data_IF_399364576408
#
_entry.id   IF_399364576408
#
_cell.length_a   1.000
_cell.length_b   1.000
_cell.length_c   1.000
_cell.angle_alpha   90.00
_cell.angle_beta   90.00
_cell.angle_gamma   90.00
#
_symmetry.space_group_name_H-M   'P 1'
#
loop_
_entity.id
_entity.type
_entity.pdbx_description
1 polymer ?
#
# COMPACT_ATOMS: atom_id res chain seq x y z
N UNK A 1 -31.80 -4.21 -41.18
CA UNK A 1 -30.66 -3.20 -40.63
C UNK A 1 -30.58 -3.84 -39.04
N UNK A 2 -31.66 -3.35 -38.58
CA UNK A 2 -32.22 -3.05 -37.02
C UNK A 2 -31.70 -4.44 -36.25
N UNK A 3 -31.83 -5.52 -36.73
CA UNK A 3 -31.37 -6.36 -36.32
C UNK A 3 -30.28 -7.26 -35.64
N UNK A 4 -29.26 -6.89 -36.93
CA UNK A 4 -28.10 -7.12 -37.18
C UNK A 4 -27.45 -5.84 -35.85
N UNK A 5 -27.74 -4.90 -35.81
CA UNK A 5 -27.09 -3.37 -34.90
C UNK A 5 -27.92 -3.95 -33.46
N UNK A 6 -28.74 -4.91 -33.38
CA UNK A 6 -29.19 -5.29 -32.26
C UNK A 6 -28.08 -6.85 -31.18
N UNK A 7 -27.91 -7.50 -32.69
CA UNK A 7 -27.10 -8.48 -31.74
C UNK A 7 -25.74 -8.02 -31.69
N UNK A 8 -25.20 -7.09 -32.75
CA UNK A 8 -24.14 -6.56 -32.42
C UNK A 8 -23.34 -5.71 -31.01
N UNK A 9 -24.40 -4.62 -30.51
CA UNK A 9 -24.74 -4.43 -29.25
C UNK A 9 -25.03 -5.28 -28.19
N UNK A 10 -25.71 -6.46 -27.99
CA UNK A 10 -25.33 -7.51 -27.06
C UNK A 10 -24.21 -7.92 -26.91
N UNK A 11 -23.25 -8.55 -28.08
CA UNK A 11 -22.03 -8.44 -27.97
C UNK A 11 -20.99 -7.83 -27.70
N UNK A 12 -21.24 -7.13 -28.38
CA UNK A 12 -20.10 -5.82 -27.22
C UNK A 12 -20.49 -5.48 -25.19
N UNK A 13 -22.24 -5.70 -24.91
CA UNK A 13 -22.40 -5.25 -23.69
C UNK A 13 -21.94 -6.47 -23.35
N UNK A 14 -22.32 -7.69 -23.62
CA UNK A 14 -21.41 -9.16 -22.96
C UNK A 14 -19.74 -9.04 -23.15
N UNK A 15 -18.80 -8.69 -23.67
CA UNK A 15 -17.54 -8.50 -24.12
C UNK A 15 -17.11 -7.37 -23.16
N UNK A 16 -17.93 -6.78 -22.93
CA UNK A 16 -17.70 -5.26 -21.63
C UNK A 16 -17.79 -6.02 -20.17
N UNK A 17 -18.82 -6.95 -19.82
CA UNK A 17 -19.19 -7.21 -18.71
C UNK A 17 -18.05 -8.59 -18.53
N UNK A 18 -17.58 -8.97 -19.62
CA UNK A 18 -16.84 -10.28 -19.47
C UNK A 18 -15.21 -9.72 -19.35
N UNK A 19 -15.30 -8.81 -19.83
CA UNK A 19 -13.28 -7.48 -19.46
C UNK A 19 -13.87 -7.24 -18.36
N UNK A 20 -15.26 -6.75 -17.54
CA UNK A 20 -15.01 -6.05 -16.29
C UNK A 20 -15.07 -7.08 -15.33
N UNK A 21 -15.41 -8.13 -15.69
CA UNK A 21 -15.25 -9.52 -14.53
C UNK A 21 -13.73 -9.85 -14.39
N UNK A 22 -12.89 -9.93 -15.71
CA UNK A 22 -11.47 -10.25 -15.72
C UNK A 22 -10.93 -9.55 -14.93
N UNK A 23 -11.31 -7.70 -15.11
CA UNK A 23 -10.56 -6.88 -14.37
C UNK A 23 -10.51 -7.06 -12.86
N UNK A 24 -11.67 -7.41 -12.39
CA UNK A 24 -11.72 -7.55 -11.18
C UNK A 24 -10.97 -8.66 -10.73
N UNK A 25 -11.15 -10.04 -11.17
CA UNK A 25 -10.38 -11.35 -10.74
C UNK A 25 -8.73 -10.63 -10.51
N UNK A 26 -8.54 -9.75 -11.60
CA UNK A 26 -6.82 -10.09 -11.45
C UNK A 26 -6.57 -8.84 -10.47
N UNK A 27 -7.22 -7.72 -10.45
CA UNK A 27 -7.15 -6.73 -9.25
C UNK A 27 -7.76 -7.49 -8.02
N UNK A 28 -8.12 -8.41 -7.73
CA UNK A 28 -8.51 -9.41 -6.19
C UNK A 28 -7.07 -10.15 -6.45
N UNK A 29 -6.44 -10.75 -7.32
CA UNK A 29 -4.99 -11.23 -7.07
C UNK A 29 -4.07 -10.60 -6.69
N UNK A 30 -4.14 -9.44 -7.20
CA UNK A 30 -2.89 -8.59 -7.08
C UNK A 30 -3.43 -7.86 -5.57
N UNK A 31 -4.17 -7.68 -5.21
CA UNK A 31 -4.32 -7.10 -3.55
C UNK A 31 -4.54 -8.59 -2.96
N UNK A 32 -4.25 -9.96 -3.09
CA UNK A 32 -3.99 -11.02 -2.35
C UNK A 32 -2.36 -11.32 -2.15
N UNK A 33 -1.93 -10.86 -3.04
CA UNK A 33 -0.55 -11.22 -3.31
C UNK A 33 0.40 -10.08 -2.97
N UNK A 34 -0.28 -9.06 -2.62
CA UNK A 34 0.69 -7.50 -2.86
C UNK A 34 1.48 -7.20 -1.69
N UNK A 35 2.39 -7.36 -1.26
CA UNK A 35 3.10 -6.71 0.00
C UNK A 35 3.30 -5.33 -0.30
N UNK A 36 4.55 -4.56 0.51
CA UNK A 36 4.93 -3.35 1.19
C UNK A 36 5.95 -3.11 -0.48
N UNK A 37 5.95 -2.48 -1.66
CA UNK A 37 6.74 -2.60 -2.54
C UNK A 37 8.19 -2.62 -2.00
N UNK A 38 9.20 -3.40 -3.05
CA UNK A 38 10.71 -3.33 -2.68
C UNK A 38 11.22 -1.75 -2.48
N UNK A 39 11.88 -1.21 -1.68
CA UNK A 39 12.91 -0.36 -2.18
C UNK A 39 11.85 0.85 -1.09
N UNK A 40 11.43 0.95 -0.48
CA UNK A 40 10.68 1.66 -0.07
C UNK A 40 11.95 1.82 1.49
N UNK A 41 12.48 3.26 1.59
CA UNK A 41 13.36 3.62 2.67
C UNK A 41 12.67 4.45 3.56
N UNK A 42 12.27 4.22 4.53
CA UNK A 42 11.59 4.55 5.91
C UNK A 42 12.83 5.35 6.77
N UNK A 43 12.74 6.98 7.01
CA UNK A 43 13.41 7.34 7.73
C UNK A 43 13.34 7.25 9.02
N UNK A 44 14.54 6.66 9.43
CA UNK A 44 14.35 7.00 11.11
C UNK A 44 14.31 8.05 12.09
N UNK A 45 14.19 8.83 13.03
CA UNK A 45 13.73 9.78 13.79
C UNK A 45 15.36 9.71 14.14
N UNK A 46 15.49 11.09 14.41
CA UNK A 46 17.14 11.40 14.12
C UNK A 46 18.14 11.10 15.88
N UNK A 47 16.78 10.66 16.48
CA UNK A 47 17.28 10.24 18.02
C UNK A 47 17.76 8.53 17.75
N UNK A 48 17.52 7.82 16.41
CA UNK A 48 17.88 6.67 15.91
C UNK A 48 18.96 6.13 15.13
N UNK A 49 19.05 7.31 14.37
CA UNK A 49 19.96 7.34 13.07
C UNK A 49 21.57 7.00 13.49
N UNK A 50 22.13 6.52 12.87
CA UNK A 50 23.74 6.22 13.37
C UNK A 50 24.41 7.40 13.32
N UNK A 51 24.80 7.25 14.49
CA UNK A 51 25.99 8.96 14.96
C UNK A 51 27.66 8.72 14.30
N UNK A 52 27.51 7.57 13.90
CA UNK A 52 29.14 7.42 12.96
C UNK A 52 28.94 8.35 11.89
N UNK A 53 29.58 9.76 11.41
CA UNK A 53 29.47 10.50 10.37
C UNK A 53 29.78 9.82 9.24
N UNK A 54 30.34 8.67 9.19
CA UNK A 54 30.62 7.97 7.71
C UNK A 54 28.97 7.29 7.46
N UNK A 55 28.32 6.60 8.71
CA UNK A 55 27.58 5.73 8.23
C UNK A 55 26.12 6.68 8.65
N UNK A 56 26.26 7.97 8.99
CA UNK A 56 25.41 9.14 8.86
C UNK A 56 25.05 9.69 7.66
N UNK A 57 26.19 9.87 6.37
CA UNK A 57 26.14 10.22 5.23
C UNK A 57 25.47 9.42 4.62
N UNK A 58 26.14 8.07 4.84
CA UNK A 58 25.69 7.06 3.84
C UNK A 58 24.09 6.78 3.68
N UNK A 59 23.59 6.93 5.43
CA UNK A 59 22.51 6.81 5.64
C UNK A 59 21.59 7.64 5.13
N UNK A 60 21.81 9.02 5.11
CA UNK A 60 21.05 9.86 4.14
C UNK A 60 21.27 9.74 2.54
N UNK A 61 22.40 9.65 2.44
CA UNK A 61 22.29 9.68 0.80
C UNK A 61 21.49 8.43 0.54
N UNK A 62 21.20 7.27 0.79
CA UNK A 62 20.32 6.24 0.74
C UNK A 62 18.62 6.84 0.84
N UNK A 63 18.22 7.62 1.93
CA UNK A 63 17.27 7.98 1.68
C UNK A 63 16.87 8.98 1.01
N UNK A 64 18.05 9.88 0.89
CA UNK A 64 17.85 11.11 -0.40
C UNK A 64 17.28 10.44 -1.93
N UNK A 65 18.40 9.25 -2.32
CA UNK A 65 18.63 8.47 -3.57
C UNK A 65 17.12 7.80 -3.40
N UNK A 66 16.54 7.02 -2.74
CA UNK A 66 15.31 6.46 -2.14
C UNK A 66 13.81 7.38 -2.89
N UNK A 67 14.16 8.89 -2.64
CA UNK A 67 13.46 9.35 -2.62
C UNK A 67 13.01 10.10 -3.83
N UNK A 68 14.18 10.41 -4.49
CA UNK A 68 14.39 10.92 -5.58
C UNK A 68 13.83 10.02 -6.63
N UNK A 69 14.51 8.87 -6.60
CA UNK A 69 14.03 7.54 -7.59
C UNK A 69 12.60 7.69 -7.76
N UNK A 70 11.73 7.31 -6.13
CA UNK A 70 9.99 7.73 -6.48
C UNK A 70 9.70 8.91 -6.71
N UNK A 71 10.55 9.70 -6.38
CA UNK A 71 9.63 10.75 -7.15
C UNK A 71 9.60 11.18 -8.79
N UNK A 72 10.85 10.99 -9.44
CA UNK A 72 11.23 10.52 -10.72
C UNK A 72 9.83 9.47 -11.01
N UNK A 73 9.62 8.63 -10.84
CA UNK A 73 8.53 7.79 -10.99
C UNK A 73 7.16 8.01 -11.16
N UNK A 74 6.81 8.90 -10.03
CA UNK A 74 5.35 9.34 -10.14
C UNK A 74 5.70 10.87 -10.83
N UNK A 75 6.61 11.51 -11.17
CA UNK A 75 6.87 12.39 -12.13
C UNK A 75 6.42 11.98 -13.67
N UNK A 76 7.20 10.69 -14.17
CA UNK A 76 7.48 10.02 -15.18
C UNK A 76 5.47 9.53 -15.29
N UNK A 77 5.11 8.73 -14.62
CA UNK A 77 3.48 8.63 -14.59
C UNK A 77 2.80 9.43 -15.08
N UNK A 78 3.13 10.54 -14.20
CA UNK A 78 1.89 11.82 -14.31
C UNK A 78 2.44 12.57 -15.18
N UNK A 79 3.41 12.54 -16.22
CA UNK A 79 3.66 12.58 -17.57
C UNK A 79 3.54 12.09 -18.56
N UNK A 80 3.46 11.22 -18.59
CA UNK A 80 2.69 10.19 -19.48
C UNK A 80 1.11 9.35 -19.52
N UNK A 81 0.69 10.36 -18.37
CA UNK A 81 -0.49 10.15 -17.95
C UNK A 81 -1.45 11.57 -19.31
N UNK A 82 -0.59 12.82 -19.40
CA UNK A 82 -1.13 14.06 -20.07
C UNK A 82 -1.47 13.83 -21.79
N UNK A 83 -2.58 14.40 -22.13
CA UNK A 83 -3.40 14.24 -23.30
C UNK A 83 -2.45 14.94 -24.57
N UNK A 84 -2.14 16.26 -23.90
CA UNK A 84 -1.40 17.11 -24.06
C UNK A 84 -0.23 17.61 -23.51
N UNK A 85 0.69 18.45 -23.73
CA UNK A 85 2.05 18.87 -22.79
C UNK A 85 1.26 19.88 -21.77
N UNK A 86 0.67 20.74 -22.14
CA UNK A 86 -0.48 21.49 -21.72
C UNK A 86 -1.40 21.02 -20.78
N UNK A 87 -2.01 20.10 -20.94
CA UNK A 87 -3.14 19.45 -19.76
C UNK A 87 -2.72 19.04 -18.77
N UNK A 88 -3.51 18.74 -17.34
CA UNK A 88 -3.17 18.68 -16.74
C UNK A 88 -3.36 17.11 -16.47
N UNK A 89 -2.50 16.22 -15.84
CA UNK A 89 -2.15 15.03 -16.29
C UNK A 89 -3.59 14.23 -15.35
N UNK A 90 -4.06 12.70 -15.95
CA UNK A 90 -5.32 12.58 -15.53
C UNK A 90 -5.17 11.76 -14.08
N UNK A 91 -3.89 11.05 -14.25
CA UNK A 91 -3.57 10.68 -12.80
C UNK A 91 -3.06 11.53 -11.74
N UNK A 92 -3.97 11.32 -10.64
CA UNK A 92 -4.48 11.98 -9.50
C UNK A 92 -3.59 11.55 -8.07
N UNK A 93 -2.26 11.21 -8.34
CA UNK A 93 -1.60 10.85 -7.66
C UNK A 93 -1.11 11.96 -6.57
N UNK A 94 -1.51 12.46 -5.78
CA UNK A 94 -1.12 13.53 -4.88
C UNK A 94 -0.86 13.06 -3.32
N UNK A 95 0.08 13.26 -2.64
CA UNK A 95 0.86 12.89 -1.50
C UNK A 95 -0.19 13.70 -0.32
N UNK A 96 -0.85 14.07 -0.66
CA UNK A 96 -2.17 15.09 0.40
C UNK A 96 -2.89 13.67 0.63
N UNK A 97 -3.30 13.22 -0.58
CA UNK A 97 -4.88 12.16 -0.74
C UNK A 97 -4.40 11.07 0.02
N UNK A 98 -2.94 10.66 0.02
CA UNK A 98 -2.42 9.69 0.26
C UNK A 98 -2.90 10.16 1.88
N UNK A 99 -2.25 11.20 2.29
CA UNK A 99 -1.90 11.46 3.85
C UNK A 99 -3.67 11.08 4.44
N UNK A 100 -4.33 11.96 3.88
CA UNK A 100 -6.16 12.28 4.44
C UNK A 100 -6.48 10.35 4.66
N UNK A 101 -6.00 10.03 3.37
CA UNK A 101 -6.80 8.07 3.09
C UNK A 101 -5.96 7.39 4.25
N UNK A 102 -4.84 7.65 4.96
CA UNK A 102 -4.34 6.66 5.74
C UNK A 102 -5.04 7.28 7.22
N UNK A 103 -4.88 8.27 7.75
CA UNK A 103 -5.70 9.15 8.66
C UNK A 103 -6.58 8.28 8.91
N UNK A 104 -7.81 8.10 8.01
CA UNK A 104 -9.13 7.62 8.09
C UNK A 104 -9.17 6.54 8.23
N UNK A 105 -8.64 5.74 7.10
CA UNK A 105 -8.18 3.96 7.34
C UNK A 105 -7.39 3.65 8.51
N UNK A 106 -6.91 4.35 9.44
CA UNK A 106 -6.16 4.42 10.49
C UNK A 106 -7.50 4.23 11.48
N UNK A 107 -7.87 5.09 11.80
CA UNK A 107 -8.86 5.56 13.00
C UNK A 107 -10.03 4.32 12.65
N UNK A 108 -10.63 4.59 11.38
CA UNK A 108 -11.60 3.10 10.67
C UNK A 108 -10.78 1.69 11.66
N UNK A 109 -9.66 1.44 11.54
CA UNK A 109 -8.85 0.70 11.74
C UNK A 109 -9.16 -0.22 13.24
N UNK A 110 -8.63 1.23 13.53
CA UNK A 110 -9.02 1.34 15.03
C UNK A 110 -10.00 0.67 15.94
N UNK A 111 -10.97 1.29 15.35
CA UNK A 111 -12.38 1.23 15.54
C UNK A 111 -12.77 -0.06 15.56
N UNK A 112 -13.05 -0.05 14.50
CA UNK A 112 -13.25 -1.88 13.77
C UNK A 112 -12.40 -2.78 14.89
N UNK A 113 -11.19 -2.90 14.96
CA UNK A 113 -10.44 -3.85 15.79
C UNK A 113 -10.70 -3.50 17.15
N UNK A 114 -11.52 -2.98 17.77
CA UNK A 114 -12.22 -2.84 19.08
C UNK A 114 -13.48 -3.03 18.91
N UNK A 115 -14.40 -2.82 18.23
CA UNK A 115 -15.59 -3.11 17.97
C UNK A 115 -16.01 -4.47 17.84
N UNK A 116 -14.34 -5.36 16.99
CA UNK A 116 -14.82 -6.25 16.32
C UNK A 116 -15.72 -6.68 15.10
N UNK A 117 -15.91 -5.55 14.30
CA UNK A 117 -16.52 -5.81 13.02
C UNK A 117 -15.34 -6.21 11.96
N UNK A 118 -15.76 -7.18 11.48
CA UNK A 118 -15.14 -8.15 10.33
C UNK A 118 -15.73 -7.41 9.10
N UNK A 119 -16.85 -7.27 9.41
CA UNK A 119 -17.36 -6.90 7.78
C UNK A 119 -16.25 -5.53 7.62
N UNK A 120 -16.30 -4.25 8.01
CA UNK A 120 -15.33 -3.15 7.76
C UNK A 120 -14.07 -3.27 7.87
N UNK A 121 -13.37 -3.72 8.52
CA UNK A 121 -12.08 -4.59 8.31
C UNK A 121 -11.47 -5.52 6.96
N UNK A 122 -12.79 -5.83 6.53
CA UNK A 122 -12.94 -6.50 5.11
C UNK A 122 -12.65 -5.87 3.91
N UNK A 123 -13.99 -4.78 4.45
CA UNK A 123 -13.68 -3.43 3.12
C UNK A 123 -12.31 -2.65 3.02
N UNK A 124 -11.58 -2.68 4.22
CA UNK A 124 -10.85 -1.53 4.42
C UNK A 124 -9.31 -1.82 4.42
N UNK A 125 -8.77 -3.19 4.47
CA UNK A 125 -7.58 -3.70 4.79
C UNK A 125 -7.71 -4.38 3.47
N UNK A 126 -6.10 -4.88 2.53
CA UNK A 126 -5.65 -6.12 2.06
C UNK A 126 -6.19 -7.51 2.33
N UNK A 127 -6.46 -7.85 1.75
CA UNK A 127 -6.80 -9.70 2.12
C UNK A 127 -5.50 -10.36 2.86
N UNK A 128 -4.97 -10.28 2.32
CA UNK A 128 -3.44 -10.77 3.44
C UNK A 128 -3.56 -10.02 5.09
N UNK A 129 -4.01 -8.37 5.06
CA UNK A 129 -3.89 -8.32 6.71
C UNK A 129 -5.12 -8.35 7.23
N UNK A 130 -6.31 -8.59 6.64
CA UNK A 130 -7.47 -9.22 7.32
C UNK A 130 -7.41 -10.31 7.62
N UNK A 131 -6.92 -11.63 6.81
CA UNK A 131 -6.98 -12.31 7.37
C UNK A 131 -6.12 -12.75 9.18
N UNK A 132 -5.31 -11.75 8.73
CA UNK A 132 -3.97 -11.68 10.13
C UNK A 132 -4.80 -11.41 11.33
N UNK A 133 -5.33 -10.24 11.05
CA UNK A 133 -6.49 -9.57 11.99
C UNK A 133 -7.96 -10.57 12.32
N UNK A 134 -8.25 -10.83 11.22
CA UNK A 134 -9.65 -12.13 11.74
C UNK A 134 -9.10 -13.36 12.52
N UNK A 135 -7.75 -13.89 12.57
CA UNK A 135 -7.28 -14.99 13.46
C UNK A 135 -7.15 -13.89 15.46
N UNK A 136 -7.01 -13.17 14.71
CA UNK A 136 -6.77 -12.08 16.48
C UNK A 136 -7.74 -11.98 17.06
N UNK A 137 -8.84 -11.44 15.75
CA UNK A 137 -10.18 -11.68 16.84
C UNK A 137 -10.55 -12.66 17.05
N UNK A 138 -10.80 -13.77 16.57
CA UNK A 138 -11.38 -15.31 16.55
C UNK A 138 -10.31 -15.63 18.18
N UNK A 139 -9.22 -15.12 18.43
CA UNK A 139 -8.80 -15.58 19.72
C UNK A 139 -9.00 -14.51 20.78
N UNK A 140 -10.06 -13.34 20.49
CA UNK A 140 -10.59 -12.40 21.85
C UNK A 140 -11.79 -13.06 22.54
N UNK A 141 -11.18 -12.81 23.98
CA UNK A 141 -12.38 -12.95 24.82
C UNK A 141 -13.57 -12.00 24.33
N UNK A 142 -14.75 -13.47 24.57
CA UNK A 142 -16.15 -12.65 24.20
C UNK A 142 -16.53 -11.86 25.78
N UNK A 143 -16.15 -12.46 26.60
CA UNK A 143 -16.43 -11.28 28.03
C UNK A 143 -16.07 -10.04 28.07
N UNK A 144 -14.97 -9.56 27.39
CA UNK A 144 -14.14 -8.50 27.46
C UNK A 144 -14.70 -7.65 26.34
N UNK A 145 -15.56 -6.20 26.78
CA UNK A 145 -15.60 -5.64 25.80
C UNK A 145 -14.51 -4.26 25.54
N UNK A 146 -13.86 -3.95 24.28
CA UNK A 146 -12.70 -3.46 24.08
C UNK A 146 -13.41 -2.04 23.35
N UNK A 147 -12.97 -0.65 23.58
CA UNK A 147 -13.27 0.80 23.35
C UNK A 147 -11.91 1.14 22.60
N UNK A 148 -11.31 1.77 21.81
CA UNK A 148 -10.20 2.58 21.13
C UNK A 148 -10.74 3.73 20.95
N UNK A 149 -9.77 4.77 21.05
CA UNK A 149 -9.70 6.19 20.51
C UNK A 149 -8.48 6.45 20.44
N UNK A 150 -8.55 7.90 19.65
CA UNK A 150 -7.56 8.44 19.49
C UNK A 150 -7.77 9.66 20.27
N UNK A 151 -7.51 9.80 21.17
CA UNK A 151 -6.83 11.45 22.57
C UNK A 151 -6.44 12.54 21.46
N UNK A 152 -4.86 12.27 20.69
CA UNK A 152 -4.47 13.39 20.52
C UNK A 152 -3.97 12.84 18.93
N UNK A 153 -4.03 13.74 17.96
CA UNK A 153 -2.66 13.42 16.47
C UNK A 153 -1.99 15.06 16.74
N UNK A 154 -0.78 14.40 17.20
CA UNK A 154 0.59 15.32 17.21
C UNK A 154 1.32 15.56 15.72
N UNK A 155 1.05 14.64 14.77
CA UNK A 155 1.66 14.54 13.78
C UNK A 155 1.07 13.64 12.18
N UNK A 156 1.22 13.76 11.84
CA UNK A 156 0.65 12.91 10.34
C UNK A 156 1.28 13.36 9.08
N UNK A 157 2.46 12.56 8.36
CA UNK A 157 3.26 12.81 7.27
C UNK A 157 3.43 11.90 6.70
N UNK A 158 3.60 11.70 5.08
CA UNK A 158 3.84 10.77 4.14
C UNK A 158 5.42 10.84 4.23
N UNK A 159 5.62 9.52 4.65
CA UNK A 159 7.11 9.43 4.58
C UNK A 159 8.11 8.39 3.32
N UNK A 160 7.18 7.86 3.20
CA UNK A 160 7.60 7.18 1.48
C UNK A 160 6.35 7.39 0.41
N UNK A 161 6.55 7.23 -1.05
CA UNK A 161 4.92 7.48 -1.77
C UNK A 161 5.76 6.98 -3.23
N UNK A 162 5.42 5.77 -3.37
CA UNK A 162 6.10 4.64 -4.87
C UNK A 162 4.89 4.58 -6.19
N UNK A 163 5.27 4.82 -6.86
CA UNK A 163 4.22 4.21 -8.09
C UNK A 163 5.42 3.19 -8.90
N UNK A 164 4.67 1.91 -8.95
CA UNK A 164 5.25 1.20 -9.77
C UNK A 164 4.16 0.28 -11.19
N UNK A 165 4.62 -0.09 -12.28
CA UNK A 165 4.19 -0.80 -12.71
C UNK A 165 4.58 -2.36 -12.60
N UNK A 166 3.23 -2.85 -12.48
CA UNK A 166 3.58 -4.50 -12.49
C UNK A 166 3.89 -5.20 -13.39
N UNK A 167 5.19 -6.06 -13.41
CA UNK A 167 5.40 -7.05 -14.43
C UNK A 167 4.36 -7.84 -14.96
N UNK A 168 4.31 -8.74 -15.92
CA UNK A 168 3.83 -9.59 -15.87
C UNK A 168 4.02 -10.79 -15.09
N UNK A 169 3.02 -11.37 -14.63
CA UNK A 169 1.36 -11.56 -15.41
C UNK A 169 0.23 -10.51 -15.56
N UNK A 170 0.76 -9.36 -14.80
CA UNK A 170 0.06 -8.47 -13.94
C UNK A 170 0.07 -7.50 -15.44
N UNK A 171 -1.54 -7.09 -15.72
CA UNK A 171 -1.98 -6.42 -16.61
C UNK A 171 -1.37 -5.22 -17.10
N UNK A 172 -0.32 -4.83 -18.36
CA UNK A 172 0.62 -3.88 -18.28
C UNK A 172 0.17 -2.44 -18.32
N UNK A 173 -1.22 -2.48 -18.00
CA UNK A 173 -1.64 -1.16 -17.63
C UNK A 173 -2.12 -0.79 -16.15
N UNK A 174 -1.78 -1.51 -15.36
CA UNK A 174 -2.06 -1.20 -13.70
C UNK A 174 -1.05 -0.85 -13.35
N UNK A 175 -1.35 0.36 -12.67
CA UNK A 175 -0.24 1.08 -11.58
C UNK A 175 -0.73 0.56 -9.95
N UNK A 176 0.30 0.12 -9.27
CA UNK A 176 0.13 0.38 -7.96
C UNK A 176 0.84 1.30 -7.30
N UNK A 177 0.03 2.22 -6.35
CA UNK A 177 0.06 3.07 -5.87
C UNK A 177 -0.01 3.06 -4.22
N UNK A 178 1.31 2.96 -3.33
CA UNK A 178 1.90 2.77 -1.90
C UNK A 178 2.34 3.97 -1.46
N UNK A 179 1.64 4.36 -0.12
CA UNK A 179 2.46 5.34 0.31
C UNK A 179 2.53 4.61 2.10
N UNK A 180 3.66 5.20 2.57
CA UNK A 180 4.17 5.26 3.69
C UNK A 180 3.59 6.64 4.64
N UNK A 181 2.98 6.31 5.46
CA UNK A 181 2.61 7.53 6.32
C UNK A 181 2.82 7.14 8.05
N UNK A 182 3.51 8.02 8.70
CA UNK A 182 3.99 8.14 9.65
C UNK A 182 3.19 8.78 10.47
N UNK A 183 1.99 8.49 11.55
CA UNK A 183 1.27 8.78 12.03
C UNK A 183 1.78 8.80 13.53
N UNK A 184 1.44 10.17 14.00
CA UNK A 184 2.26 10.05 15.61
C UNK A 184 0.56 10.50 16.56
N UNK A 185 0.15 9.66 17.52
CA UNK A 185 -1.02 10.05 17.89
C UNK A 185 -0.85 9.41 19.81
N UNK A 186 -2.06 10.04 20.87
CA UNK A 186 -2.11 9.62 21.75
C UNK A 186 -3.24 8.79 21.63
N UNK A 187 -3.34 7.30 22.19
CA UNK A 187 -4.30 6.73 21.92
C UNK A 187 -4.67 6.27 23.56
N UNK A 188 -6.44 5.89 23.38
CA UNK A 188 -6.54 5.62 24.58
C UNK A 188 -7.20 4.01 24.04
N UNK A 189 -6.83 2.79 24.93
CA UNK A 189 -7.62 1.92 24.94
C UNK A 189 -8.40 1.14 26.27
N UNK A 190 -9.42 1.13 26.02
CA UNK A 190 -10.40 0.78 27.32
C UNK A 190 -10.50 -1.15 27.41
N UNK A 191 -10.34 -1.79 28.49
CA UNK A 191 -11.05 -2.93 28.30
C UNK A 191 -11.94 -3.16 29.62
N UNK A 192 -13.04 -3.53 29.38
CA UNK A 192 -14.23 -3.83 30.47
C UNK A 192 -14.47 -5.34 30.25
N UNK A 193 -14.15 -6.21 31.22
CA UNK A 193 -14.31 -7.67 31.46
C UNK A 193 -16.40 -7.58 32.41
N UNK A 194 -16.72 -8.36 31.74
CA UNK A 194 -18.62 -8.39 32.47
C UNK A 194 -18.45 -8.49 34.06
N UNK A 195 -17.15 -9.28 34.59
CA UNK A 195 -17.24 -8.91 35.59
C UNK A 195 -16.36 -7.92 36.42
N UNK A 196 -15.77 -6.56 35.83
CA UNK A 196 -14.73 -5.94 36.81
C UNK A 196 -16.09 -4.81 37.43
N UNK A 197 -16.17 -4.00 37.81
CA UNK A 197 -16.49 -3.03 38.29
C UNK A 197 -16.17 -2.16 37.77
N UNK A 198 -14.71 -1.88 36.62
CA UNK A 198 -14.59 -0.44 36.49
C UNK A 198 -13.50 -0.71 35.46
N UNK A 199 -13.51 -0.11 33.90
CA UNK A 199 -12.77 -0.21 33.12
C UNK A 199 -11.73 -0.37 33.42
N UNK A 200 -10.63 -1.02 32.52
CA UNK A 200 -9.11 -0.43 32.39
C UNK A 200 -8.55 -0.17 31.34
N UNK A 201 -7.94 1.13 31.93
CA UNK A 201 -7.80 2.13 30.24
C UNK A 201 -6.43 2.32 30.59
N UNK A 202 -5.52 2.05 29.52
CA UNK A 202 -4.33 2.39 28.90
C UNK A 202 -4.20 3.29 27.84
N UNK A 203 -3.46 4.35 28.26
CA UNK A 203 -3.34 5.77 27.24
C UNK A 203 -1.72 5.59 27.07
N UNK A 204 -1.65 5.71 25.57
CA UNK A 204 -0.33 5.55 25.24
C UNK A 204 -0.03 6.30 23.67
N UNK A 205 0.83 7.28 23.75
CA UNK A 205 1.22 7.62 22.77
C UNK A 205 2.93 6.56 21.80
N UNK A 206 2.18 6.70 20.71
CA UNK A 206 2.89 5.79 19.77
C UNK A 206 2.80 6.50 18.37
N UNK A 207 4.12 6.35 17.50
CA UNK A 207 3.95 6.96 16.32
C UNK A 207 3.89 5.47 15.45
N UNK A 208 3.49 5.19 14.60
CA UNK A 208 2.97 4.44 13.70
C UNK A 208 3.16 4.50 12.10
N UNK A 209 3.77 3.47 11.73
CA UNK A 209 3.94 3.87 9.84
C UNK A 209 3.23 3.29 9.63
N UNK A 210 1.94 3.18 8.74
CA UNK A 210 0.94 2.87 8.16
C UNK A 210 0.81 3.46 6.68
N UNK A 211 1.18 1.89 6.26
CA UNK A 211 1.26 1.43 4.50
C UNK A 211 -0.13 1.09 4.41
N UNK A 212 -0.31 1.97 2.92
CA UNK A 212 -1.87 1.94 2.07
C UNK A 212 -1.77 1.66 0.84
N UNK A 213 -2.04 1.24 0.10
CA UNK A 213 -2.15 0.66 -1.33
C UNK A 213 -3.60 1.17 -1.76
N UNK A 214 -3.48 1.46 -3.00
CA UNK A 214 -4.37 1.86 -4.25
C UNK A 214 -3.99 1.10 -5.51
N UNK A 215 -4.55 1.00 -6.60
CA UNK A 215 -4.47 0.21 -7.67
C UNK A 215 -5.14 1.59 -8.78
N UNK A 216 -4.65 1.18 -9.97
CA UNK A 216 -4.64 2.22 -11.03
C UNK A 216 -4.81 1.44 -12.46
N UNK A 217 -5.76 1.91 -13.22
CA UNK A 217 -5.68 1.47 -14.81
C UNK A 217 -5.48 2.83 -15.36
N UNK A 218 -3.96 2.37 -16.03
CA UNK A 218 -3.88 3.74 -17.05
C UNK A 218 -4.60 4.26 -18.46
N UNK A 219 -5.56 2.97 -18.83
CA UNK A 219 -6.16 3.12 -19.84
C UNK A 219 -7.56 4.14 -19.50
N UNK A 220 -8.22 3.53 -18.24
CA UNK A 220 -9.40 4.36 -17.93
C UNK A 220 -9.02 5.44 -17.45
N UNK A 221 -7.66 5.53 -16.89
CA UNK A 221 -7.43 6.55 -15.58
C UNK A 221 -8.51 6.48 -14.11
N UNK A 222 -8.91 5.33 -14.40
CA UNK A 222 -9.72 4.80 -12.68
C UNK A 222 -9.03 4.61 -11.39
N UNK A 223 -8.88 4.71 -10.41
CA UNK A 223 -8.25 4.48 -9.33
C UNK A 223 -9.75 3.41 -8.51
N UNK A 224 -8.73 2.57 -7.91
CA UNK A 224 -9.51 2.11 -6.91
C UNK A 224 -9.50 2.33 -5.54
N UNK A 225 -10.01 2.54 -4.46
CA UNK A 225 -10.40 3.08 -3.10
C UNK A 225 -8.82 2.16 -2.45
N UNK A 226 -7.94 3.57 -1.39
CA UNK A 226 -7.65 2.90 -0.83
C UNK A 226 -7.57 2.17 0.22
N UNK A 227 -6.43 0.66 0.36
CA UNK A 227 -7.09 -0.27 1.25
C UNK A 227 -5.83 0.06 1.82
N UNK A 228 -5.67 -0.32 3.25
CA UNK A 228 -4.51 -0.50 4.32
C UNK A 228 -3.68 -1.34 4.39
N UNK A 229 -2.55 -1.24 3.88
CA UNK A 229 -1.26 -2.75 3.66
C UNK A 229 -1.03 -3.16 4.73
N UNK A 230 -0.78 -2.79 5.34
CA UNK A 230 -0.20 -2.87 7.24
C UNK A 230 0.51 -2.16 8.21
N UNK A 231 1.27 -1.88 8.99
CA UNK A 231 1.94 -1.37 9.68
C UNK A 231 3.25 -1.54 9.01
N UNK A 232 4.34 -0.78 9.01
CA UNK A 232 5.89 -1.07 8.80
C UNK A 232 7.01 -0.62 10.09
N UNK A 233 7.98 -0.60 9.34
CA UNK A 233 9.20 -0.39 10.40
C UNK A 233 9.94 0.63 9.80
N UNK A 234 10.82 1.48 10.74
CA UNK A 234 11.71 2.17 10.56
C UNK A 234 13.08 1.52 9.57
N UNK A 235 13.14 2.06 8.35
CA UNK A 235 14.77 1.44 8.05
C UNK A 235 16.24 1.48 8.49
N UNK A 236 16.64 0.77 8.15
CA UNK A 236 17.93 0.01 9.07
C UNK A 236 18.85 0.55 7.57
N UNK A 237 20.30 1.15 7.90
CA UNK A 237 21.33 0.65 6.99
C UNK A 237 21.52 -0.98 6.47
N UNK A 238 21.61 -1.72 7.51
CA UNK A 238 21.75 -3.22 7.54
C UNK A 238 20.64 -3.71 6.56
N UNK A 239 19.30 -3.38 6.85
CA UNK A 239 18.14 -3.67 6.03
C UNK A 239 17.98 -2.92 4.42
N UNK A 240 18.39 -1.97 4.36
CA UNK A 240 18.76 -1.47 3.00
C UNK A 240 20.01 -1.95 2.54
N UNK A 241 20.97 -2.64 2.94
CA UNK A 241 22.05 -2.96 2.15
C UNK A 241 21.49 -4.99 1.58
N UNK A 242 20.99 -5.14 2.64
CA UNK A 242 20.13 -6.53 2.60
C UNK A 242 19.60 -6.52 1.42
N UNK A 243 18.61 -5.28 1.17
CA UNK A 243 17.65 -4.84 -0.04
C UNK A 243 18.40 -4.66 -1.03
N UNK A 244 19.41 -4.00 -1.27
CA UNK A 244 20.19 -3.86 -2.09
C UNK A 244 21.08 -5.27 -2.74
N UNK A 245 22.11 -5.97 -2.09
CA UNK A 245 21.79 -7.62 -2.18
C UNK A 245 21.20 -8.43 -2.87
N UNK A 246 19.82 -8.15 -2.74
CA UNK A 246 18.67 -8.88 -2.95
C UNK A 246 18.14 -8.89 -4.69
N UNK A 247 18.37 -7.29 -4.40
CA UNK A 247 18.09 -6.47 -5.87
C UNK A 247 19.12 -6.66 -6.87
N UNK A 248 20.31 -6.82 -6.50
CA UNK A 248 21.30 -7.48 -7.60
C UNK A 248 21.76 -8.95 -8.31
N UNK A 249 20.70 -9.17 -7.02
CA UNK A 249 21.01 -11.30 -6.94
C UNK A 249 19.60 -11.51 -7.80
N UNK A 250 18.49 -10.50 -7.74
CA UNK A 250 17.07 -10.82 -8.90
C UNK A 250 17.65 -9.97 -10.30
N UNK A 251 18.20 -8.92 -10.41
CA UNK A 251 19.01 -8.64 -11.33
C UNK A 251 19.71 -9.59 -11.88
N UNK A 252 20.61 -10.11 -11.50
CA UNK A 252 21.55 -11.47 -12.16
C UNK A 252 20.47 -12.35 -12.66
N UNK A 253 19.50 -12.80 -11.97
CA UNK A 253 18.74 -13.99 -12.34
C UNK A 253 17.87 -13.59 -13.37
N UNK A 254 17.33 -12.32 -13.85
CA UNK A 254 16.24 -12.42 -14.49
C UNK A 254 17.46 -12.20 -15.68
N UNK A 255 18.37 -11.35 -15.93
CA UNK A 255 19.49 -11.70 -16.80
C UNK A 255 19.86 -12.81 -17.34
N UNK A 256 20.21 -13.70 -16.80
CA UNK A 256 20.24 -15.12 -16.68
C UNK A 256 19.20 -15.73 -17.15
N UNK A 257 17.85 -15.99 -16.95
CA UNK A 257 16.49 -16.43 -17.42
C UNK A 257 16.42 -15.45 -18.84
N UNK A 258 16.81 -14.68 -18.96
CA UNK A 258 17.11 -13.86 -20.31
C UNK A 258 17.77 -14.89 -21.50
N UNK A 259 19.41 -15.23 -21.03
CA UNK A 259 20.03 -15.41 -21.65
C UNK A 259 19.52 -16.84 -21.83
N UNK A 260 18.91 -17.79 -20.86
CA UNK A 260 18.57 -19.09 -21.47
C UNK A 260 17.33 -19.74 -22.35
N UNK A 261 16.41 -18.19 -22.43
CA UNK A 261 15.57 -18.24 -23.24
C UNK A 261 15.43 -18.00 -24.95
N UNK A 262 16.79 -17.39 -24.60
CA UNK A 262 17.89 -16.96 -25.92
C UNK A 262 18.28 -17.84 -26.29
N UNK A 263 19.03 -18.94 -25.67
CA UNK A 263 19.65 -19.62 -26.06
C UNK A 263 18.44 -21.28 -26.84
N UNK A 264 17.26 -21.13 -26.12
CA UNK A 264 16.34 -22.46 -26.08
C UNK A 264 15.17 -21.94 -27.21
N UNK A 265 15.33 -20.52 -27.74
CA UNK A 265 14.29 -19.90 -28.68
C UNK A 265 15.34 -19.61 -29.95
N UNK A 266 16.44 -20.07 -30.34
CA UNK A 266 17.13 -20.32 -31.37
C UNK A 266 17.25 -21.60 -32.15
N UNK A 267 16.34 -22.40 -32.13
CA UNK A 267 16.06 -23.71 -33.05
C UNK A 267 15.02 -22.97 -33.86
#
# INVERSE_FOLDING_TARGET
>A
MGAYKKQAKAQMLEAEKDMSAQRKITRDQVKQTMSILPGFFIAMPLSKVPREPKEFLTYQYYNIRAKVVDFLAILSLRWQSKKTMFTKASLDIKRGKALAAAKALHERLGQAMASGDRGELRRITMPRLYDSLDLTLSKRNKSVTTTWQIMNYHSARVVAHRCALLPAPFPANMVVEQAIVAIDTTQKLERMDARDMAPRSKIQRQTEYVGIHRSWNKATNEADDWALLGNTKETTLEDWNNWLLYEKQQQQDNVNKKLKQAKEGRL
#
